data_IF_694839402187
#
_entry.id   IF_694839402187
#
_cell.length_a   1.000
_cell.length_b   1.000
_cell.length_c   1.000
_cell.angle_alpha   90.00
_cell.angle_beta   90.00
_cell.angle_gamma   90.00
#
_symmetry.space_group_name_H-M   'P 1'
#
loop_
_entity.id
_entity.type
_entity.pdbx_description
1 polymer ?
#
# COMPACT_ATOMS: atom_id res chain seq x y z
N UNK A 1 22.71 20.64 -8.68
CA UNK A 1 23.85 19.09 -8.27
C UNK A 1 24.89 19.61 -7.38
N UNK A 2 26.01 20.46 -7.77
CA UNK A 2 26.94 21.03 -7.08
C UNK A 2 26.93 21.31 -5.59
N UNK A 3 26.33 22.44 -5.68
CA UNK A 3 25.72 22.67 -4.22
C UNK A 3 25.76 21.80 -3.17
N UNK A 4 24.78 20.64 -3.54
CA UNK A 4 24.54 19.47 -2.42
C UNK A 4 25.49 18.70 -2.12
N UNK A 5 26.34 18.17 -3.66
CA UNK A 5 27.60 17.60 -2.90
C UNK A 5 28.80 18.26 -2.42
N UNK A 6 28.83 19.64 -2.71
CA UNK A 6 29.68 20.09 -1.83
C UNK A 6 29.31 20.54 -0.56
N UNK A 7 27.78 20.71 -0.07
CA UNK A 7 27.16 20.41 0.91
C UNK A 7 27.28 19.32 1.74
N UNK A 8 27.28 17.91 1.33
CA UNK A 8 27.18 16.58 1.49
C UNK A 8 28.81 16.29 1.93
N UNK A 9 29.70 16.81 1.45
CA UNK A 9 31.40 17.25 1.86
C UNK A 9 31.65 17.27 3.58
N UNK A 10 30.57 18.79 3.15
CA UNK A 10 31.35 19.58 4.94
C UNK A 10 30.13 19.21 6.04
N UNK A 11 28.87 18.23 5.75
CA UNK A 11 28.11 18.01 6.53
C UNK A 11 27.45 16.39 5.71
N UNK A 12 27.53 15.69 6.25
CA UNK A 12 27.21 14.22 6.02
C UNK A 12 25.47 14.11 6.43
N UNK A 13 24.70 14.96 6.06
CA UNK A 13 23.35 14.89 6.13
C UNK A 13 22.36 14.16 5.45
N UNK A 14 21.45 12.75 6.18
CA UNK A 14 20.47 12.07 5.18
C UNK A 14 19.48 12.91 4.02
N UNK A 15 18.79 14.52 4.75
CA UNK A 15 18.34 15.20 4.26
C UNK A 15 19.11 15.56 2.94
N UNK A 16 20.22 16.14 2.80
CA UNK A 16 20.82 16.66 1.82
C UNK A 16 20.71 15.05 0.63
N UNK A 17 21.81 13.93 1.31
CA UNK A 17 21.47 12.78 0.34
C UNK A 17 20.26 12.68 -0.63
N UNK A 18 19.52 12.40 0.16
CA UNK A 18 17.28 12.24 -0.22
C UNK A 18 17.32 13.30 -1.30
N UNK A 19 17.86 14.48 -0.86
CA UNK A 19 17.66 15.52 -2.10
C UNK A 19 18.57 15.45 -3.34
N UNK A 20 20.11 15.27 -3.24
CA UNK A 20 20.55 14.95 -3.86
C UNK A 20 20.24 13.73 -5.08
N UNK A 21 19.72 12.85 -4.44
CA UNK A 21 19.04 11.57 -5.43
C UNK A 21 18.18 11.78 -6.06
N UNK A 22 17.31 12.69 -5.58
CA UNK A 22 16.21 13.39 -6.57
C UNK A 22 16.28 14.43 -7.38
N UNK A 23 17.44 15.07 -7.41
CA UNK A 23 18.10 15.40 -8.29
C UNK A 23 18.76 14.83 -9.39
N UNK A 24 19.70 13.63 -9.00
CA UNK A 24 20.42 12.71 -9.97
C UNK A 24 18.89 12.17 -11.14
N UNK A 25 18.24 11.76 -10.24
CA UNK A 25 17.19 11.18 -10.63
C UNK A 25 16.24 11.68 -12.50
N UNK A 26 16.59 13.20 -11.62
CA UNK A 26 15.50 13.83 -12.57
C UNK A 26 16.15 14.37 -13.91
N UNK A 27 17.88 14.43 -13.29
CA UNK A 27 19.10 14.35 -14.81
C UNK A 27 19.17 13.28 -15.57
N UNK A 28 18.85 12.22 -15.07
CA UNK A 28 18.88 10.75 -15.54
C UNK A 28 20.32 10.05 -15.40
N UNK A 29 21.36 11.28 -14.44
CA UNK A 29 22.28 10.40 -14.13
C UNK A 29 22.36 9.16 -12.91
N UNK A 30 22.48 7.97 -13.41
CA UNK A 30 22.41 6.46 -12.91
C UNK A 30 23.91 6.96 -11.92
N UNK A 31 25.29 7.12 -13.07
CA UNK A 31 26.38 6.79 -12.25
C UNK A 31 26.75 7.62 -10.88
N UNK A 32 26.10 8.70 -11.54
CA UNK A 32 26.11 9.46 -10.11
C UNK A 32 25.65 9.03 -9.31
N UNK A 33 24.46 8.60 -9.01
CA UNK A 33 23.60 7.96 -8.16
C UNK A 33 24.01 7.28 -7.44
N UNK A 34 25.18 6.00 -8.32
CA UNK A 34 25.70 4.86 -7.63
C UNK A 34 26.70 5.01 -7.16
N UNK A 35 27.55 5.83 -7.46
CA UNK A 35 28.64 6.72 -6.94
C UNK A 35 28.48 7.44 -5.93
N UNK A 36 27.51 8.26 -5.45
CA UNK A 36 27.00 8.50 -4.38
C UNK A 36 26.70 7.49 -3.21
N UNK A 37 25.88 6.34 -3.90
CA UNK A 37 25.42 5.40 -3.02
C UNK A 37 26.82 4.42 -2.52
N UNK A 38 27.70 4.66 -3.52
CA UNK A 38 29.18 4.21 -3.23
C UNK A 38 29.83 4.45 -1.66
N UNK A 39 29.61 6.07 -1.93
CA UNK A 39 30.20 6.95 -0.96
C UNK A 39 29.93 6.62 0.50
N UNK A 40 28.60 6.16 0.82
CA UNK A 40 27.35 5.69 1.74
C UNK A 40 27.91 4.10 2.49
N UNK A 41 28.59 3.49 1.90
CA UNK A 41 28.96 2.19 1.89
C UNK A 41 28.91 2.12 3.52
N UNK A 42 30.16 2.66 3.63
CA UNK A 42 30.91 3.06 5.07
C UNK A 42 29.83 3.64 5.91
N UNK A 43 29.03 4.09 5.60
CA UNK A 43 28.48 4.74 6.76
C UNK A 43 27.12 3.50 7.45
N UNK A 44 26.95 3.74 8.94
CA UNK A 44 25.62 3.20 9.51
C UNK A 44 24.32 2.95 8.54
N UNK A 45 23.73 1.56 8.43
CA UNK A 45 22.80 1.59 7.18
C UNK A 45 21.53 2.25 8.30
N UNK A 46 21.42 2.45 9.38
CA UNK A 46 20.52 3.13 10.30
C UNK A 46 19.92 4.35 9.96
N UNK A 47 21.36 5.03 9.65
CA UNK A 47 21.42 6.73 8.56
C UNK A 47 21.14 6.31 7.31
N UNK A 48 21.36 5.97 6.75
CA UNK A 48 21.21 6.08 5.09
C UNK A 48 20.11 4.92 4.46
N UNK A 49 19.30 4.16 5.71
CA UNK A 49 18.32 3.48 4.49
C UNK A 49 17.20 3.79 4.05
N UNK A 50 17.46 5.81 4.20
CA UNK A 50 16.13 6.29 3.73
C UNK A 50 16.49 6.85 2.52
N UNK A 51 17.77 7.01 2.14
CA UNK A 51 18.74 7.62 1.04
C UNK A 51 18.60 5.92 0.14
N UNK A 52 19.02 4.94 0.75
CA UNK A 52 18.87 3.84 -0.12
C UNK A 52 17.58 3.36 -0.39
N UNK A 53 16.30 3.59 0.21
CA UNK A 53 14.68 3.42 -0.36
C UNK A 53 14.81 4.60 -1.58
N UNK A 54 14.88 6.01 -1.15
CA UNK A 54 14.97 6.54 -1.80
C UNK A 54 15.47 6.42 -3.54
N UNK A 55 16.85 5.99 -3.21
CA UNK A 55 17.72 5.41 -4.81
C UNK A 55 17.06 4.46 -4.71
N UNK A 56 16.33 3.25 -4.55
CA UNK A 56 15.78 2.19 -4.96
C UNK A 56 13.99 2.42 -5.86
N UNK A 57 13.55 3.79 -5.18
CA UNK A 57 12.58 4.58 -5.60
C UNK A 57 13.14 5.02 -7.26
N UNK A 58 14.05 5.88 -7.40
CA UNK A 58 15.15 6.36 -8.79
C UNK A 58 15.20 5.61 -9.66
N UNK A 59 16.17 4.09 -9.41
CA UNK A 59 16.21 3.16 -9.78
C UNK A 59 15.28 2.62 -10.47
N UNK A 60 14.07 1.95 -10.11
CA UNK A 60 12.28 1.49 -10.66
C UNK A 60 12.23 2.42 -11.47
N UNK A 61 11.61 3.56 -11.42
CA UNK A 61 11.58 4.54 -12.35
C UNK A 61 12.25 4.43 -13.78
N UNK A 62 13.62 4.04 -13.35
CA UNK A 62 14.35 4.27 -14.59
C UNK A 62 14.14 2.93 -15.23
N UNK A 63 13.72 2.16 -14.98
CA UNK A 63 13.69 0.89 -15.47
C UNK A 63 15.30 0.05 -14.92
N UNK A 64 15.53 0.07 -13.74
CA UNK A 64 16.71 -0.45 -13.03
C UNK A 64 16.28 -1.65 -12.10
N UNK A 65 15.54 -2.40 -12.50
CA UNK A 65 14.14 -3.17 -11.32
C UNK A 65 15.37 -4.14 -10.56
N UNK A 66 16.56 -4.88 -11.28
CA UNK A 66 17.27 -5.73 -10.63
C UNK A 66 18.41 -5.22 -9.54
N UNK A 67 18.87 -3.97 -9.76
CA UNK A 67 19.68 -3.29 -9.30
C UNK A 67 18.80 -2.39 -7.90
N UNK A 68 17.52 -2.12 -7.78
CA UNK A 68 16.50 -2.26 -7.23
C UNK A 68 16.21 -2.88 -5.78
N UNK A 69 16.18 -4.39 -6.57
CA UNK A 69 15.71 -5.42 -6.21
C UNK A 69 17.71 -5.28 -4.74
N UNK A 70 18.38 -5.78 -5.38
CA UNK A 70 19.67 -5.95 -4.96
C UNK A 70 19.96 -4.42 -3.98
N UNK A 71 19.67 -3.79 -4.06
CA UNK A 71 19.52 -2.26 -2.63
C UNK A 71 18.51 -3.01 -1.76
N UNK A 72 17.25 -3.40 -1.90
CA UNK A 72 16.33 -3.95 -0.96
C UNK A 72 16.75 -4.60 -0.22
N UNK A 73 17.29 -5.99 -0.85
CA UNK A 73 17.65 -7.07 -0.39
C UNK A 73 19.28 -6.84 0.85
N UNK A 74 19.65 -6.19 0.05
CA UNK A 74 20.67 -5.51 1.04
C UNK A 74 20.23 -5.27 2.26
N UNK A 75 19.40 -4.25 2.23
CA UNK A 75 18.79 -3.62 3.38
C UNK A 75 17.78 -4.46 4.23
N UNK A 76 17.17 -5.36 3.87
CA UNK A 76 16.46 -6.53 4.70
C UNK A 76 17.29 -7.52 5.37
N UNK A 77 18.68 -8.16 4.35
CA UNK A 77 19.51 -9.02 4.92
C UNK A 77 20.21 -8.23 6.35
N UNK A 78 20.22 -6.87 6.43
CA UNK A 78 21.56 -6.14 7.19
C UNK A 78 20.26 -5.49 8.50
N UNK A 79 19.07 -5.06 8.40
CA UNK A 79 17.88 -4.40 8.99
C UNK A 79 16.59 -5.56 8.95
N UNK A 80 16.75 -6.86 9.06
CA UNK A 80 15.33 -7.71 8.68
C UNK A 80 14.27 -7.08 10.33
N UNK A 81 15.00 -6.56 11.16
CA UNK A 81 13.36 -5.88 12.09
C UNK A 81 12.95 -4.52 11.49
N UNK A 82 13.12 -3.92 10.51
CA UNK A 82 12.87 -2.89 10.31
C UNK A 82 11.29 -2.97 9.29
N UNK A 83 10.23 -3.17 9.69
CA UNK A 83 9.01 -3.62 9.11
C UNK A 83 8.89 -2.64 8.00
N UNK A 84 9.15 -0.87 7.58
CA UNK A 84 8.94 -0.12 7.01
C UNK A 84 9.42 -0.53 5.61
N UNK A 85 10.64 -1.60 5.72
CA UNK A 85 11.92 -2.22 4.72
C UNK A 85 11.09 -2.78 4.11
N UNK A 86 10.87 -3.61 4.61
CA UNK A 86 9.49 -4.84 3.84
C UNK A 86 8.11 -4.48 3.16
N UNK A 87 7.71 -3.18 4.03
CA UNK A 87 6.36 -2.29 2.71
C UNK A 87 6.81 -1.75 1.78
N UNK A 88 8.64 -1.43 1.45
CA UNK A 88 8.81 -1.00 0.62
C UNK A 88 9.25 -1.80 -0.34
N UNK A 89 9.80 -2.70 0.17
CA UNK A 89 10.08 -3.76 -1.20
C UNK A 89 8.50 -4.86 -1.60
N UNK A 90 7.42 -4.96 -0.44
CA UNK A 90 6.35 -5.50 -1.31
C UNK A 90 5.97 -4.53 -2.47
N UNK A 91 5.88 -2.93 -1.84
CA UNK A 91 5.47 -1.97 -3.21
C UNK A 91 6.21 -2.12 -4.48
N UNK A 92 7.85 -1.87 -4.04
CA UNK A 92 8.25 -2.42 -5.81
C UNK A 92 8.33 -3.53 -6.42
N UNK A 93 7.59 -4.22 -5.78
CA UNK A 93 7.76 -5.97 -6.64
C UNK A 93 6.02 -5.49 -6.94
N UNK A 94 4.96 -4.96 -6.26
CA UNK A 94 4.01 -4.42 -6.84
C UNK A 94 3.96 -3.84 -7.62
N UNK A 95 4.62 -2.78 -7.84
CA UNK A 95 4.69 -1.69 -9.39
C UNK A 95 5.49 -2.55 -10.12
N UNK A 96 6.78 -3.40 -10.20
CA UNK A 96 6.47 -4.18 -11.20
C UNK A 96 6.16 -5.35 -11.88
N UNK A 97 4.81 -5.59 -11.13
CA UNK A 97 3.64 -6.65 -11.48
C UNK A 97 3.80 -8.01 -10.85
N UNK A 98 4.88 -7.85 -10.21
CA UNK A 98 5.12 -9.32 -9.21
C UNK A 98 4.07 -9.36 -7.68
N UNK A 99 3.18 -9.83 -8.44
CA UNK A 99 1.92 -10.03 -7.19
C UNK A 99 2.52 -10.87 -5.67
N UNK A 100 2.83 -12.18 -6.31
CA UNK A 100 3.38 -13.65 -5.74
C UNK A 100 4.27 -13.02 -5.22
N UNK A 101 5.99 -12.28 -5.36
CA UNK A 101 6.92 -12.31 -4.39
C UNK A 101 6.67 -11.05 -3.82
N UNK A 102 5.27 -9.97 -4.18
CA UNK A 102 5.04 -9.11 -3.13
C UNK A 102 4.30 -9.30 -2.18
N UNK A 103 3.49 -10.76 -2.31
CA UNK A 103 2.37 -11.46 -0.90
C UNK A 103 3.23 -12.00 0.01
N UNK A 104 4.02 -12.73 -1.21
CA UNK A 104 5.35 -13.61 -0.24
C UNK A 104 6.38 -12.60 0.79
N UNK A 105 7.12 -11.50 0.33
CA UNK A 105 7.77 -10.70 0.97
C UNK A 105 6.67 -10.04 2.24
N UNK A 106 5.35 -9.64 1.77
CA UNK A 106 4.94 -9.06 3.08
C UNK A 106 4.80 -10.29 4.40
N UNK A 107 4.71 -11.86 3.71
CA UNK A 107 4.40 -12.75 4.53
C UNK A 107 5.55 -12.97 5.57
N UNK A 108 6.88 -12.71 4.76
CA UNK A 108 8.00 -13.00 5.39
C UNK A 108 8.26 -11.71 6.68
N UNK A 109 7.77 -10.67 6.55
CA UNK A 109 7.51 -9.47 7.07
C UNK A 109 6.96 -9.77 7.75
N UNK A 110 5.26 -9.98 8.07
CA UNK A 110 4.81 -10.03 8.99
C UNK A 110 5.37 -11.07 9.83
N UNK A 111 5.61 -12.16 9.89
CA UNK A 111 6.58 -13.27 11.04
C UNK A 111 7.63 -12.18 11.40
N UNK A 112 8.35 -11.63 11.06
CA UNK A 112 9.61 -11.14 11.19
C UNK A 112 9.12 -10.07 12.34
N UNK A 113 8.35 -9.01 11.92
CA UNK A 113 7.73 -7.86 12.63
C UNK A 113 6.37 -7.58 12.63
N UNK A 114 5.76 -8.89 13.28
CA UNK A 114 4.57 -9.15 13.54
C UNK A 114 3.73 -7.84 14.35
N UNK A 115 4.51 -7.20 15.22
CA UNK A 115 3.64 -5.71 15.53
C UNK A 115 3.17 -4.48 15.09
N UNK A 116 4.16 -4.82 13.81
CA UNK A 116 4.12 -3.46 12.63
C UNK A 116 3.46 -3.19 11.91
N UNK A 117 1.82 -3.13 12.34
CA UNK A 117 0.61 -3.12 11.80
C UNK A 117 0.42 -2.14 10.77
N UNK A 118 1.42 -1.14 10.07
CA UNK A 118 1.17 -1.01 8.48
C UNK A 118 1.62 -2.00 7.19
N UNK A 119 2.15 -3.35 8.08
CA UNK A 119 2.92 -4.54 6.95
C UNK A 119 1.97 -5.40 6.73
N UNK A 120 0.70 -5.43 8.26
CA UNK A 120 -0.30 -6.24 7.88
C UNK A 120 -1.32 -5.60 6.77
N UNK A 121 -1.38 -3.89 6.64
CA UNK A 121 -2.47 -3.69 5.43
C UNK A 121 -1.75 -3.30 4.34
N UNK A 122 -0.38 -4.24 4.34
CA UNK A 122 0.13 -4.16 2.91
C UNK A 122 0.37 -5.37 2.47
N UNK A 123 0.14 -6.81 3.24
CA UNK A 123 -0.13 -8.40 3.44
C UNK A 123 -1.82 -8.19 2.90
N UNK A 124 -2.69 -7.53 3.02
CA UNK A 124 -3.84 -7.72 3.24
C UNK A 124 -4.50 -7.42 2.15
N UNK A 125 -3.88 -6.57 1.05
CA UNK A 125 -3.73 -5.65 0.08
C UNK A 125 -3.26 -6.39 -1.08
N UNK A 126 -1.78 -7.25 -0.44
CA UNK A 126 -1.54 -8.16 -1.84
C UNK A 126 -2.49 -9.35 -1.85
N UNK A 127 -2.82 -9.85 -0.55
CA UNK A 127 -3.92 -11.10 -0.50
C UNK A 127 -5.14 -10.44 -1.57
N UNK A 128 -5.75 -9.64 -1.15
CA UNK A 128 -6.82 -9.75 -2.06
C UNK A 128 -6.58 -9.32 -3.66
N UNK A 129 -6.07 -8.93 -4.06
CA UNK A 129 -5.41 -8.51 -5.13
C UNK A 129 -5.04 -9.91 -5.47
N UNK A 130 -4.79 -10.85 -5.01
CA UNK A 130 -4.26 -12.23 -5.84
C UNK A 130 -5.21 -13.19 -5.36
N UNK A 131 -6.04 -13.35 -4.52
CA UNK A 131 -7.19 -14.18 -3.98
C UNK A 131 -8.23 -13.80 -3.44
N UNK A 132 -8.54 -12.95 -3.71
CA UNK A 132 -10.28 -11.92 -3.26
C UNK A 132 -10.34 -12.20 -2.21
N UNK A 133 -11.31 -11.44 -1.68
CA UNK A 133 -11.71 -10.94 -0.16
C UNK A 133 -11.96 -12.45 0.74
N UNK A 134 -11.62 -13.92 0.32
CA UNK A 134 -11.57 -15.03 1.03
C UNK A 134 -10.05 -14.72 1.92
N UNK A 135 -9.16 -14.66 0.80
CA UNK A 135 -7.92 -14.15 1.98
C UNK A 135 -7.57 -13.29 2.50
N UNK A 136 -8.25 -12.34 2.44
CA UNK A 136 -8.31 -11.42 3.79
C UNK A 136 -8.52 -11.64 4.73
N UNK A 137 -10.02 -12.42 4.95
CA UNK A 137 -10.72 -12.78 6.24
C UNK A 137 -9.67 -14.11 6.79
N UNK A 138 -9.20 -14.76 6.29
CA UNK A 138 -8.06 -15.66 6.53
C UNK A 138 -6.93 -15.12 7.54
N UNK A 139 -6.65 -13.83 7.02
CA UNK A 139 -5.33 -13.04 7.48
C UNK A 139 -5.51 -12.29 8.55
N UNK A 140 -7.17 -11.80 8.46
CA UNK A 140 -7.96 -10.69 9.59
C UNK A 140 -7.29 -11.49 11.32
N UNK A 141 -7.82 -12.39 11.63
CA UNK A 141 -7.20 -12.80 12.87
C UNK A 141 -5.84 -13.08 13.37
N UNK A 142 -5.19 -13.66 12.28
CA UNK A 142 -3.61 -13.44 12.78
C UNK A 142 -3.39 -12.11 13.08
N UNK A 143 -3.57 -10.95 11.86
CA UNK A 143 -3.10 -9.47 12.02
C UNK A 143 -3.79 -8.98 13.35
N UNK A 144 -5.17 -9.31 13.93
CA UNK A 144 -5.66 -8.73 15.25
C UNK A 144 -4.84 -8.92 16.23
N UNK A 145 -4.56 -10.42 16.40
CA UNK A 145 -3.75 -11.14 17.75
C UNK A 145 -2.35 -9.89 17.62
N UNK A 146 -1.93 -10.14 16.32
CA UNK A 146 -0.75 -9.08 16.60
C UNK A 146 0.01 -7.73 16.90
N UNK A 147 -1.19 -7.29 16.38
CA UNK A 147 -1.27 -5.30 16.30
C UNK A 147 -1.59 -4.54 17.57
N UNK A 148 -1.72 -3.82 17.90
CA UNK A 148 -2.38 -2.88 18.80
C UNK A 148 -3.57 -2.94 18.98
N UNK A 149 -4.36 -2.77 19.84
CA UNK A 149 -6.27 -2.51 19.47
C UNK A 149 -6.60 -1.20 18.89
N UNK A 150 -5.38 -0.08 18.95
CA UNK A 150 -5.83 0.79 18.00
C UNK A 150 -6.12 0.96 16.54
N UNK A 151 -5.86 -0.11 15.91
CA UNK A 151 -5.34 -0.64 14.63
C UNK A 151 -6.59 -1.44 14.25
N UNK A 152 -7.39 -2.17 15.20
CA UNK A 152 -8.12 -3.45 14.50
C UNK A 152 -9.01 -2.86 14.02
N UNK A 153 -9.50 -1.73 14.13
CA UNK A 153 -10.42 -1.11 13.01
C UNK A 153 -10.09 -1.05 11.55
N UNK A 154 -9.22 -0.40 11.12
CA UNK A 154 -8.35 -0.61 10.15
C UNK A 154 -8.66 -1.63 9.40
N UNK A 155 -8.59 -2.66 10.25
CA UNK A 155 -8.68 -4.35 9.82
C UNK A 155 -9.51 -4.77 9.34
N UNK A 156 -10.91 -4.87 9.99
CA UNK A 156 -12.18 -4.87 10.19
C UNK A 156 -12.44 -3.92 8.60
N UNK A 157 -12.15 -2.59 8.48
CA UNK A 157 -12.50 -1.96 7.29
C UNK A 157 -11.98 -2.11 6.50
N UNK A 158 -10.84 -3.02 6.06
CA UNK A 158 -10.28 -3.63 5.05
C UNK A 158 -10.60 -4.77 4.47
N UNK A 159 -10.88 -5.95 5.48
CA UNK A 159 -11.86 -6.92 5.23
C UNK A 159 -13.92 -6.34 4.77
N UNK A 160 -14.00 -5.35 5.42
CA UNK A 160 -15.48 -5.07 4.63
C UNK A 160 -15.08 -4.47 3.34
N UNK A 161 -14.14 -3.36 3.39
CA UNK A 161 -14.05 -3.30 1.65
C UNK A 161 -14.24 -3.92 0.69
N UNK A 162 -12.68 -5.19 1.05
CA UNK A 162 -12.80 -6.57 0.33
C UNK A 162 -14.09 -7.45 -0.18
N UNK A 163 -15.08 -7.66 1.21
CA UNK A 163 -16.47 -8.00 0.98
C UNK A 163 -17.38 -7.55 -0.11
N UNK A 164 -17.34 -6.21 -0.14
CA UNK A 164 -17.95 -5.32 -0.65
C UNK A 164 -17.79 -5.41 -2.04
N UNK A 165 -16.25 -5.40 -2.77
CA UNK A 165 -15.79 -5.42 -3.75
C UNK A 165 -16.28 -6.64 -4.46
N UNK A 166 -16.17 -7.62 -3.79
CA UNK A 166 -16.75 -9.11 -4.26
C UNK A 166 -17.97 -9.07 -4.22
N UNK A 167 -18.80 -8.72 -3.63
CA UNK A 167 -20.18 -8.25 -3.52
C UNK A 167 -21.07 -7.55 -4.47
N UNK A 168 -20.11 -6.70 -4.76
CA UNK A 168 -19.82 -5.91 -6.33
C UNK A 168 -19.96 -6.61 -7.79
N UNK A 169 -19.22 -7.62 -7.54
CA UNK A 169 -18.66 -8.23 -8.75
C UNK A 169 -19.58 -9.46 -8.90
N UNK A 170 -20.30 -9.89 -8.34
CA UNK A 170 -21.58 -10.94 -8.21
C UNK A 170 -22.94 -10.17 -8.51
N UNK A 171 -23.05 -8.85 -8.84
CA UNK A 171 -24.38 -8.92 -9.36
C UNK A 171 -23.67 -8.85 -11.23
N UNK A 172 -24.23 -9.55 -11.53
CA UNK A 172 -24.55 -9.23 -13.48
C UNK A 172 -25.71 -8.99 -13.72
N UNK A 173 -25.44 -7.98 -14.91
CA UNK A 173 -26.52 -7.37 -15.53
C UNK A 173 -27.57 -8.49 -16.07
N UNK A 174 -28.79 -7.97 -15.57
CA UNK A 174 -30.61 -8.42 -16.04
C UNK A 174 -31.11 -8.74 -15.24
N UNK A 175 -32.56 -8.26 -15.11
CA UNK A 175 -33.68 -8.25 -14.84
C UNK A 175 -33.45 -8.70 -13.23
N UNK A 176 -34.85 -7.75 -12.32
CA UNK A 176 -36.12 -7.55 -12.97
C UNK A 176 -36.44 -6.80 -12.36
N UNK A 177 -37.60 -5.71 -12.24
CA UNK A 177 -38.77 -4.74 -11.81
C UNK A 177 -38.97 -5.00 -10.20
N UNK A 178 -38.35 -4.65 -9.37
CA UNK A 178 -39.57 -3.81 -8.30
C UNK A 178 -38.99 -3.21 -7.23
N UNK A 179 -39.09 -1.66 -7.79
CA UNK A 179 -38.35 -0.48 -6.77
C UNK A 179 -39.37 0.72 -7.80
N UNK A 180 -40.58 0.82 -8.21
CA UNK A 180 -41.36 2.00 -8.38
C UNK A 180 -42.57 1.98 -7.82
N UNK A 181 -42.61 2.58 -6.47
CA UNK A 181 -42.85 4.21 -6.17
C UNK A 181 -42.93 4.08 -5.01
N UNK A 182 -42.77 6.00 -4.46
CA UNK A 182 -42.09 5.95 -3.26
C UNK A 182 -43.94 6.68 -2.73
N UNK A 183 -44.37 5.97 -1.36
CA UNK A 183 -45.27 6.66 -0.77
C UNK A 183 -45.24 7.90 -0.45
N UNK A 184 -46.42 8.82 -0.96
CA UNK A 184 -46.30 10.33 -0.71
C UNK A 184 -47.44 10.67 -0.84
N UNK A 185 -48.55 10.91 0.54
CA UNK A 185 -49.45 12.04 0.66
C UNK A 185 -51.16 11.45 -0.04
N UNK A 186 -51.43 10.96 1.27
CA UNK A 186 -52.94 11.35 1.00
C UNK A 186 -53.16 12.64 1.07
N UNK A 187 -54.81 13.02 0.20
CA UNK A 187 -56.21 13.21 1.42
C UNK A 187 -57.00 13.45 0.35
N UNK A 188 -58.27 13.26 1.02
CA UNK A 188 -59.72 13.52 0.68
C UNK A 188 -60.63 12.50 0.25
N UNK A 189 -61.84 11.97 1.10
CA UNK A 189 -62.69 11.12 1.16
C UNK A 189 -64.11 11.92 0.28
N UNK A 190 -64.90 11.73 -0.28
CA UNK A 190 -66.71 12.22 -0.49
C UNK A 190 -67.27 11.64 0.36
N UNK A 191 -68.20 11.32 0.95
CA UNK A 191 -69.73 10.36 1.39
C UNK A 191 -70.36 10.66 0.55
N UNK A 192 -70.82 9.52 0.31
CA UNK A 192 -72.51 9.42 -0.16
C UNK A 192 -73.37 9.63 0.60
N UNK A 193 -74.46 10.53 -0.19
CA UNK A 193 -75.61 11.25 0.38
C UNK A 193 -76.35 10.19 -0.62
N UNK A 194 -77.82 10.16 0.04
CA UNK A 194 -78.95 10.18 -0.83
C UNK A 194 -79.67 9.87 -2.08
N UNK A 195 -80.49 8.86 -2.49
CA UNK A 195 -81.91 9.76 -3.29
C UNK A 195 -82.38 9.63 -4.74
N UNK A 196 -82.37 8.48 -5.02
CA UNK A 196 -83.63 8.60 -6.14
C UNK A 196 -84.87 7.14 -6.31
N UNK A 197 -85.79 7.65 -6.09
CA UNK A 197 -87.20 7.75 -6.30
C UNK A 197 -87.45 7.65 -7.50
N UNK A 198 -87.71 7.06 -7.46
CA UNK A 198 -88.98 6.75 -8.80
C UNK A 198 -89.72 5.38 -8.60
#
# INVERSE_FOLDING_TARGET
RFLLERGLQCNPSEQLAVRLVRVLERQGDMQALRSLLGSLRGEALEKTQKVIIEAVHAEVRMGHAEEARALLQCLLKRLPQQGPIYCEACRIESILGHWQKALETAEQGVQICPKYGPLWFVLLRQAEKLHGAAAVKDYAPSAIASICSELHWKIHFEVAAACSREGALQQPLGADKALAEPRCCAPGAPKPFEGSGS
#
